data_IF_499766523524
#
_entry.id   IF_499766523524
#
_cell.length_a   1.000
_cell.length_b   1.000
_cell.length_c   1.000
_cell.angle_alpha   90.00
_cell.angle_beta   90.00
_cell.angle_gamma   90.00
#
_symmetry.space_group_name_H-M   'P 1'
#
loop_
_entity.id
_entity.type
_entity.pdbx_description
1 polymer ?
#
# COMPACT_ATOMS: atom_id res chain seq x y z
N UNK A 1 37.94 27.42 16.97
CA UNK A 1 37.00 27.99 16.23
C UNK A 1 36.24 29.22 16.86
N UNK A 2 35.85 29.98 16.38
CA UNK A 2 35.28 31.79 16.44
C UNK A 2 33.58 31.09 17.25
N UNK A 3 33.57 31.51 18.29
CA UNK A 3 32.46 31.27 18.67
C UNK A 3 30.93 31.54 18.12
N UNK A 4 31.24 32.67 17.49
CA UNK A 4 30.70 33.27 16.33
C UNK A 4 30.05 32.32 15.17
N UNK A 5 31.10 31.23 14.94
CA UNK A 5 30.65 30.45 13.80
C UNK A 5 29.97 29.19 14.46
N UNK A 6 30.04 29.16 15.37
CA UNK A 6 29.16 27.69 16.28
C UNK A 6 27.68 27.99 16.39
N UNK A 7 27.01 29.46 16.42
CA UNK A 7 26.19 29.97 16.61
C UNK A 7 24.85 30.35 15.23
N UNK A 8 25.80 30.47 14.45
CA UNK A 8 25.71 30.30 13.02
C UNK A 8 25.62 29.02 12.48
N UNK A 9 26.23 27.95 12.39
CA UNK A 9 26.05 26.49 12.62
C UNK A 9 24.86 26.29 13.27
N UNK A 10 24.36 25.93 14.47
CA UNK A 10 23.53 25.71 15.28
C UNK A 10 22.19 26.40 14.23
N UNK A 11 21.95 27.90 13.65
CA UNK A 11 20.99 28.46 13.14
C UNK A 11 21.05 27.79 11.81
N UNK A 12 21.68 27.69 11.30
CA UNK A 12 21.47 26.50 10.01
C UNK A 12 20.58 25.40 9.95
N UNK A 13 21.54 24.83 11.12
CA UNK A 13 20.88 23.14 11.51
C UNK A 13 19.69 23.04 12.15
N UNK A 14 18.76 24.08 12.49
CA UNK A 14 17.74 24.40 13.27
C UNK A 14 16.53 24.94 12.29
N UNK A 15 16.86 25.63 11.11
CA UNK A 15 16.60 25.88 9.94
C UNK A 15 16.24 25.17 8.73
N UNK A 16 17.56 23.95 8.78
CA UNK A 16 17.31 23.25 7.99
C UNK A 16 15.96 21.86 8.46
N UNK A 17 16.52 21.43 9.91
CA UNK A 17 15.53 20.60 10.45
C UNK A 17 13.93 21.53 10.20
N UNK A 18 13.75 22.52 10.14
CA UNK A 18 12.32 22.88 10.03
C UNK A 18 11.79 23.03 8.50
N UNK A 19 12.68 23.39 7.51
CA UNK A 19 12.76 22.97 5.99
C UNK A 19 12.01 21.45 5.87
N UNK A 20 13.15 20.38 6.38
CA UNK A 20 12.71 19.34 6.41
C UNK A 20 11.70 18.88 6.85
N UNK A 21 10.90 19.34 8.51
CA UNK A 21 9.69 19.05 9.18
C UNK A 21 8.51 19.24 7.69
N UNK A 22 8.89 20.74 7.17
CA UNK A 22 7.90 21.21 6.16
C UNK A 22 7.66 20.46 5.03
N UNK A 23 9.26 19.79 4.57
CA UNK A 23 8.95 18.66 3.21
C UNK A 23 8.79 17.68 3.46
N UNK A 24 7.81 17.52 4.26
CA UNK A 24 7.16 15.92 4.36
C UNK A 24 6.83 15.54 3.37
N UNK A 25 7.65 14.15 2.74
CA UNK A 25 7.55 13.62 1.90
C UNK A 25 6.28 13.03 1.70
N UNK A 26 5.20 13.22 1.02
CA UNK A 26 4.49 12.85 -0.55
C UNK A 26 3.44 12.38 0.34
N UNK A 27 2.97 12.86 1.04
CA UNK A 27 1.51 12.54 1.33
C UNK A 27 0.34 13.68 1.43
N UNK A 28 -0.93 13.88 0.50
CA UNK A 28 -2.01 14.58 0.72
C UNK A 28 -2.82 14.58 1.89
N UNK A 29 -2.46 16.02 2.72
CA UNK A 29 -3.06 16.61 3.10
C UNK A 29 -4.74 16.02 3.52
N UNK A 30 -4.69 14.92 4.34
CA UNK A 30 -6.33 14.71 4.61
C UNK A 30 -7.08 13.06 4.16
N UNK A 31 -5.68 12.20 3.47
CA UNK A 31 -5.96 10.99 4.03
C UNK A 31 -5.77 10.84 5.23
N UNK A 32 -6.53 9.61 5.72
CA UNK A 32 -6.85 8.87 6.64
C UNK A 32 -4.96 8.17 6.69
N UNK A 33 -4.45 7.90 7.83
CA UNK A 33 -3.12 7.24 8.05
C UNK A 33 -3.16 5.70 7.52
N UNK A 34 -3.16 5.81 5.83
CA UNK A 34 -2.93 4.10 5.62
C UNK A 34 -1.76 3.44 6.09
N UNK A 35 -1.81 2.45 6.84
CA UNK A 35 -1.21 1.47 7.81
C UNK A 35 0.00 1.66 6.77
N UNK A 36 0.95 1.50 7.78
CA UNK A 36 2.07 1.52 6.81
C UNK A 36 2.05 0.26 5.94
N UNK A 37 2.79 0.30 5.37
CA UNK A 37 2.87 -0.49 4.05
C UNK A 37 3.76 -1.79 4.67
N UNK A 38 4.42 -2.08 5.75
CA UNK A 38 4.95 -3.38 6.05
C UNK A 38 3.83 -4.13 6.86
N UNK A 39 3.33 -3.81 7.52
CA UNK A 39 2.41 -3.50 9.05
C UNK A 39 0.81 -4.32 7.67
N UNK A 40 0.48 -3.82 6.58
CA UNK A 40 0.16 -4.10 6.13
C UNK A 40 0.04 -5.69 5.29
N UNK A 41 1.13 -5.39 4.87
CA UNK A 41 2.22 -7.02 4.23
C UNK A 41 2.18 -7.89 5.36
N UNK A 42 2.27 -7.83 6.82
CA UNK A 42 2.48 -8.58 7.77
C UNK A 42 0.84 -8.96 7.96
N UNK A 43 -0.20 -8.24 8.31
CA UNK A 43 -1.19 -8.72 8.05
C UNK A 43 -1.61 -9.75 6.88
N UNK A 44 -1.62 -9.36 5.65
CA UNK A 44 -1.62 -9.93 4.35
C UNK A 44 -1.23 -11.51 4.47
N UNK A 45 0.05 -10.99 5.00
CA UNK A 45 1.05 -12.83 5.13
C UNK A 45 0.42 -13.40 6.65
N UNK A 46 -0.65 -12.72 7.38
CA UNK A 46 -1.00 -13.58 8.40
C UNK A 46 -2.32 -13.76 7.82
N UNK A 47 -3.17 -13.95 6.86
CA UNK A 47 -4.23 -13.79 6.34
C UNK A 47 -3.78 -14.92 4.97
N UNK A 48 -2.56 -15.10 5.01
CA UNK A 48 -1.90 -16.02 3.96
C UNK A 48 -2.15 -15.07 1.99
N UNK A 49 -2.10 -14.17 2.54
CA UNK A 49 -2.36 -13.73 1.05
C UNK A 49 -0.82 -13.27 0.30
N UNK A 50 -0.72 -13.88 -0.86
CA UNK A 50 0.37 -13.59 -1.73
C UNK A 50 -0.15 -12.73 -2.73
N UNK A 51 1.04 -11.67 -2.88
CA UNK A 51 0.98 -10.72 -4.12
C UNK A 51 1.09 -11.89 -5.43
N UNK A 52 -0.26 -11.83 -6.43
CA UNK A 52 0.52 -12.25 -7.38
C UNK A 52 -0.23 -11.65 -8.61
N UNK A 53 0.86 -11.07 -9.20
CA UNK A 53 0.91 -9.77 -10.30
C UNK A 53 0.64 -11.12 -11.88
N UNK A 54 -0.67 -10.98 -12.58
CA UNK A 54 -0.68 -11.23 -14.03
C UNK A 54 -1.29 -9.80 -14.43
N UNK A 55 -0.84 -10.45 -15.71
CA UNK A 55 -1.37 -9.37 -16.30
C UNK A 55 -2.96 -9.14 -17.09
N UNK A 56 -3.89 -8.39 -17.09
CA UNK A 56 -5.07 -8.59 -17.20
C UNK A 56 -5.59 -7.68 -18.36
N UNK A 57 -6.56 -7.78 -19.16
CA UNK A 57 -6.71 -6.80 -20.24
C UNK A 57 -7.68 -5.61 -19.73
N UNK A 58 -7.35 -4.74 -20.20
CA UNK A 58 -7.90 -3.37 -19.25
C UNK A 58 -9.40 -3.56 -19.11
N UNK A 59 -9.94 -3.76 -19.94
CA UNK A 59 -11.62 -3.87 -19.97
C UNK A 59 -12.18 -5.15 -18.93
N UNK A 60 -11.62 -6.33 -18.75
CA UNK A 60 -11.93 -6.91 -17.58
C UNK A 60 -11.52 -6.52 -16.34
N UNK A 61 -10.36 -5.86 -16.13
CA UNK A 61 -9.78 -4.95 -14.85
C UNK A 61 -11.08 -4.08 -14.62
N UNK A 62 -11.60 -3.42 -15.61
CA UNK A 62 -13.25 -2.42 -15.55
C UNK A 62 -14.12 -3.54 -14.69
N UNK A 63 -14.44 -4.31 -15.31
CA UNK A 63 -15.49 -5.28 -14.83
C UNK A 63 -15.03 -5.88 -13.82
N UNK A 64 -14.23 -6.40 -13.03
CA UNK A 64 -13.85 -6.60 -12.16
C UNK A 64 -13.71 -5.43 -11.10
N UNK A 65 -13.56 -4.62 -11.10
CA UNK A 65 -13.58 -3.06 -10.47
C UNK A 65 -14.89 -2.72 -9.55
N UNK A 66 -16.04 -3.14 -10.89
CA UNK A 66 -17.51 -2.73 -10.92
C UNK A 66 -18.22 -3.54 -10.14
N UNK A 67 -17.58 -5.17 -10.52
CA UNK A 67 -18.23 -6.01 -9.35
C UNK A 67 -17.69 -5.71 -7.52
N UNK A 68 -16.39 -5.41 -7.82
CA UNK A 68 -15.44 -5.83 -6.73
C UNK A 68 -16.22 -4.74 -5.56
N UNK A 69 -16.73 -3.34 -6.20
CA UNK A 69 -17.31 -2.31 -5.30
C UNK A 69 -18.33 -2.75 -4.41
N UNK A 70 -19.19 -4.10 -4.90
CA UNK A 70 -20.61 -4.14 -4.11
C UNK A 70 -20.13 -5.31 -3.44
N UNK A 71 -18.63 -5.62 -3.53
CA UNK A 71 -18.74 -7.60 -2.94
C UNK A 71 -18.16 -7.16 -1.02
N UNK A 72 -19.19 -8.23 -0.65
CA UNK A 72 -18.51 -7.85 1.20
C UNK A 72 -16.63 -8.36 0.96
N UNK A 73 -16.32 -9.22 0.69
CA UNK A 73 -14.70 -9.37 0.29
C UNK A 73 -14.15 -8.67 -0.85
N UNK A 74 -14.76 -7.34 -1.25
CA UNK A 74 -14.02 -6.66 -1.95
C UNK A 74 -12.85 -7.04 -2.87
N UNK A 75 -11.95 -6.42 -3.90
CA UNK A 75 -11.65 -7.16 -4.86
C UNK A 75 -10.75 -8.77 -4.57
N UNK A 76 -10.58 -8.85 -4.02
CA UNK A 76 -9.43 -10.20 -3.24
C UNK A 76 -10.79 -11.48 -3.47
N UNK A 77 -11.58 -10.86 -1.94
CA UNK A 77 -12.48 -11.87 -2.05
C UNK A 77 -13.33 -12.62 -3.38
N UNK A 78 -13.36 -11.26 -4.33
CA UNK A 78 -14.44 -11.45 -5.48
C UNK A 78 -13.38 -12.58 -6.45
N UNK A 79 -12.03 -12.36 -6.61
CA UNK A 79 -11.19 -12.68 -7.30
C UNK A 79 -11.31 -14.26 -7.22
N UNK A 80 -11.00 -14.30 -6.06
CA UNK A 80 -11.04 -16.08 -5.09
C UNK A 80 -12.46 -16.96 -5.48
N UNK A 81 -13.75 -15.89 -5.27
CA UNK A 81 -14.80 -16.70 -5.68
C UNK A 81 -14.63 -17.49 -7.52
N UNK A 82 -14.29 -15.91 -8.18
CA UNK A 82 -14.51 -16.27 -9.69
C UNK A 82 -13.30 -17.36 -9.71
N UNK A 83 -11.79 -17.29 -9.19
CA UNK A 83 -10.88 -18.24 -9.95
C UNK A 83 -11.31 -19.48 -9.34
N UNK A 84 -12.03 -19.70 -7.93
CA UNK A 84 -12.34 -21.17 -6.97
C UNK A 84 -12.81 -21.83 -8.19
N UNK A 85 -13.82 -21.03 -8.87
CA UNK A 85 -15.01 -21.46 -9.69
C UNK A 85 -14.99 -22.07 -11.09
N UNK A 86 -14.02 -21.48 -11.51
CA UNK A 86 -13.08 -21.86 -12.63
C UNK A 86 -11.68 -22.69 -13.00
N UNK A 87 -11.00 -22.97 -11.60
CA UNK A 87 -9.98 -23.94 -11.70
C UNK A 87 -10.72 -25.33 -11.55
N UNK A 88 -10.04 -26.29 -12.46
CA UNK A 88 -9.95 -27.49 -12.43
C UNK A 88 -10.06 -28.11 -10.40
N UNK A 89 -10.90 -28.94 -10.51
CA UNK A 89 -10.45 -29.57 -8.97
C UNK A 89 -9.05 -30.41 -8.72
N UNK A 90 -8.37 -29.78 -7.63
CA UNK A 90 -6.99 -30.25 -7.39
C UNK A 90 -7.15 -31.86 -7.91
N UNK A 91 -5.90 -32.51 -8.71
CA UNK A 91 -5.72 -33.88 -9.09
C UNK A 91 -5.18 -34.61 -7.37
N UNK A 92 -6.57 -35.33 -6.53
CA UNK A 92 -6.06 -35.38 -4.90
C UNK A 92 -6.93 -35.38 -3.94
N UNK A 93 -7.73 -34.94 -4.22
CA UNK A 93 -9.10 -34.56 -3.39
C UNK A 93 -10.43 -35.50 -3.38
N UNK A 94 -10.59 -37.09 -3.82
CA UNK A 94 -11.59 -37.83 -3.83
C UNK A 94 -11.32 -39.17 -2.68
#
# INVERSE_FOLDING_TARGET
MKKTDLEKNKGLKIANSLKQAAAGRGGIPGAAARPDRREQRRLDQEQGLVPFACKLDGALVKRLQALAADHPGGMTGLLNEVLAGALPPEPGQA
#
